data_IF_802965041111
#
_entry.id   IF_802965041111
#
_cell.length_a   1.000
_cell.length_b   1.000
_cell.length_c   1.000
_cell.angle_alpha   90.00
_cell.angle_beta   90.00
_cell.angle_gamma   90.00
#
_symmetry.space_group_name_H-M   'P 1'
#
loop_
_entity.id
_entity.type
_entity.pdbx_description
1 polymer ?
#
# COMPACT_ATOMS: atom_id res chain seq x y z
N UNK A 1 -4.26 -33.87 -50.00
CA UNK A 1 -3.66 -32.68 -50.02
C UNK A 1 -4.25 -32.31 -48.55
N UNK A 2 -4.04 -32.06 -47.37
CA UNK A 2 -4.43 -32.08 -46.12
C UNK A 2 -4.11 -30.46 -45.99
N UNK A 3 -4.51 -29.25 -45.54
CA UNK A 3 -4.72 -27.54 -44.93
C UNK A 3 -4.21 -28.03 -44.09
N UNK A 4 -2.70 -27.58 -43.34
CA UNK A 4 -2.60 -27.34 -42.15
C UNK A 4 -2.71 -25.48 -41.57
N UNK A 5 -3.95 -25.92 -40.91
CA UNK A 5 -4.44 -24.65 -40.55
C UNK A 5 -3.67 -24.17 -39.29
N UNK A 6 -2.59 -22.94 -39.39
CA UNK A 6 -1.99 -22.59 -39.04
C UNK A 6 -2.67 -21.64 -37.95
N UNK A 7 -2.93 -21.81 -36.78
CA UNK A 7 -3.06 -21.06 -35.37
C UNK A 7 -2.38 -20.02 -35.24
N UNK A 8 -2.71 -18.68 -35.87
CA UNK A 8 -1.58 -17.65 -34.96
C UNK A 8 -2.40 -17.24 -33.48
N UNK A 9 -1.46 -17.93 -32.58
CA UNK A 9 -2.03 -17.55 -31.36
C UNK A 9 -1.42 -15.77 -30.97
N UNK A 10 -2.20 -14.57 -31.67
CA UNK A 10 -1.73 -13.68 -30.67
C UNK A 10 -1.59 -13.26 -29.40
N UNK A 11 -0.33 -13.55 -29.07
CA UNK A 11 0.40 -12.78 -28.05
C UNK A 11 -0.13 -11.66 -27.73
N UNK A 12 -1.03 -10.85 -27.00
CA UNK A 12 -1.03 -9.64 -26.86
C UNK A 12 -0.30 -9.05 -25.87
N UNK A 13 1.00 -8.77 -26.13
CA UNK A 13 1.71 -8.51 -25.50
C UNK A 13 1.83 -6.74 -25.07
N UNK A 14 1.09 -6.50 -23.71
CA UNK A 14 0.76 -5.60 -23.15
C UNK A 14 2.07 -4.74 -22.39
N UNK A 15 2.17 -3.40 -23.55
CA UNK A 15 3.22 -2.38 -24.05
C UNK A 15 2.33 -1.63 -22.84
N UNK A 16 3.15 -1.20 -21.74
CA UNK A 16 3.00 -0.07 -20.73
C UNK A 16 3.94 1.13 -21.50
N UNK A 17 3.20 2.51 -21.64
CA UNK A 17 3.79 3.48 -21.99
C UNK A 17 4.69 4.03 -20.73
N UNK A 18 6.37 3.74 -21.21
CA UNK A 18 7.20 3.92 -20.44
C UNK A 18 7.88 5.70 -20.24
N UNK A 19 6.60 6.70 -20.07
CA UNK A 19 7.05 7.69 -20.22
C UNK A 19 7.10 8.05 -18.32
N UNK A 20 8.25 9.04 -18.08
CA UNK A 20 8.18 9.66 -17.09
C UNK A 20 6.91 10.66 -16.55
N UNK A 21 6.93 10.44 -15.11
CA UNK A 21 5.63 11.82 -14.86
C UNK A 21 4.97 12.39 -15.11
N UNK A 22 4.11 12.84 -15.28
CA UNK A 22 4.07 14.14 -16.30
C UNK A 22 4.60 15.69 -15.07
N UNK A 23 4.80 16.51 -15.61
CA UNK A 23 5.75 17.35 -14.60
C UNK A 23 6.53 17.36 -14.08
N UNK A 24 7.17 15.72 -13.74
CA UNK A 24 8.07 15.50 -12.67
C UNK A 24 8.86 14.33 -13.48
N UNK A 25 9.61 14.29 -14.72
CA UNK A 25 10.39 13.79 -15.62
C UNK A 25 11.45 12.73 -14.43
N UNK A 26 11.79 14.19 -13.42
CA UNK A 26 13.23 13.90 -12.66
C UNK A 26 12.98 14.51 -11.50
N UNK A 27 13.59 14.03 -10.57
CA UNK A 27 13.99 14.61 -9.07
C UNK A 27 15.07 14.60 -8.66
N UNK A 28 16.38 15.46 -8.43
CA UNK A 28 17.32 15.94 -8.16
C UNK A 28 17.21 15.86 -6.53
N UNK A 29 17.81 15.15 -6.43
CA UNK A 29 18.14 14.56 -4.13
C UNK A 29 19.24 13.90 -3.81
N UNK A 30 20.08 14.59 -2.77
CA UNK A 30 21.11 13.98 -2.17
C UNK A 30 21.97 14.36 -3.38
N UNK A 31 22.31 15.14 -4.33
CA UNK A 31 23.44 15.73 -5.41
C UNK A 31 23.27 14.38 -6.21
N UNK A 32 22.18 13.48 -6.25
CA UNK A 32 21.78 12.22 -7.70
C UNK A 32 20.51 12.85 -8.23
N UNK A 33 20.74 12.40 -9.71
CA UNK A 33 19.30 12.56 -10.75
C UNK A 33 18.60 11.05 -10.42
N UNK A 34 17.10 11.35 -10.08
CA UNK A 34 16.47 9.96 -10.18
C UNK A 34 15.32 10.28 -11.12
N UNK A 35 15.34 9.55 -12.26
CA UNK A 35 14.47 9.39 -13.20
C UNK A 35 12.79 8.95 -12.68
N UNK A 36 11.98 9.29 -13.30
CA UNK A 36 10.79 9.03 -12.90
C UNK A 36 9.77 8.42 -13.76
N UNK A 37 8.86 7.37 -13.50
CA UNK A 37 7.80 6.51 -14.51
C UNK A 37 6.36 6.40 -13.86
N UNK A 38 5.47 6.62 -14.59
CA UNK A 38 4.20 7.19 -14.52
C UNK A 38 3.19 5.20 -15.07
N UNK A 39 2.90 4.60 -13.70
CA UNK A 39 2.67 3.80 -13.90
C UNK A 39 0.74 3.43 -12.75
N UNK A 40 -0.01 3.56 -14.38
CA UNK A 40 -0.90 4.16 -13.89
C UNK A 40 -1.28 5.47 -13.47
N UNK A 41 -1.70 5.20 -12.67
CA UNK A 41 -2.38 7.01 -11.66
C UNK A 41 -0.75 7.09 -10.91
N UNK A 42 0.25 6.39 -10.77
CA UNK A 42 1.24 6.07 -9.73
C UNK A 42 2.67 6.72 -9.79
N UNK A 43 2.89 7.74 -9.50
CA UNK A 43 4.29 8.35 -10.04
C UNK A 43 5.72 7.79 -9.09
N UNK A 44 6.27 7.00 -10.07
CA UNK A 44 7.47 6.21 -9.32
C UNK A 44 9.03 6.79 -9.36
N UNK A 45 10.09 6.53 -9.08
CA UNK A 45 11.75 6.62 -8.60
C UNK A 45 11.66 5.35 -9.47
N UNK A 46 12.39 5.80 -11.06
CA UNK A 46 13.23 4.23 -11.61
C UNK A 46 14.39 3.80 -10.92
N UNK A 47 15.31 4.44 -10.24
CA UNK A 47 16.35 4.52 -9.25
C UNK A 47 15.97 3.61 -8.12
N UNK A 48 16.72 2.99 -7.47
CA UNK A 48 16.68 2.52 -5.83
C UNK A 48 17.21 3.94 -5.62
N UNK A 49 16.82 4.43 -4.01
CA UNK A 49 17.46 5.11 -3.49
C UNK A 49 19.04 4.81 -3.36
N UNK A 50 19.53 6.34 -3.30
CA UNK A 50 21.02 6.34 -2.65
C UNK A 50 21.43 7.30 -2.08
N UNK A 51 20.87 7.25 -1.10
CA UNK A 51 21.57 9.14 -0.17
C UNK A 51 21.92 8.64 1.62
N UNK A 52 22.45 9.32 2.39
CA UNK A 52 23.23 9.37 3.46
C UNK A 52 24.83 8.45 2.98
N UNK A 53 25.53 8.59 4.06
CA UNK A 53 26.59 8.18 4.31
C UNK A 53 26.84 6.68 4.42
N UNK A 54 27.74 6.06 3.55
CA UNK A 54 27.86 4.52 3.94
C UNK A 54 28.48 4.20 5.39
N UNK A 55 28.23 3.22 6.13
CA UNK A 55 28.19 2.35 6.95
C UNK A 55 28.60 0.88 6.30
N UNK A 56 29.67 0.25 6.99
CA UNK A 56 29.92 -1.47 7.18
C UNK A 56 28.86 -2.12 7.27
N UNK A 57 29.20 -2.92 6.92
CA UNK A 57 27.42 -3.83 6.89
C UNK A 57 27.20 -4.60 8.26
N UNK A 58 28.72 -4.84 9.10
CA UNK A 58 29.09 -5.31 10.57
C UNK A 58 27.81 -4.06 11.38
N UNK A 59 28.35 -2.50 10.84
CA UNK A 59 27.45 -1.54 12.03
C UNK A 59 26.08 -1.59 12.06
N UNK A 60 25.36 -1.60 13.04
CA UNK A 60 24.14 -0.49 13.12
C UNK A 60 23.87 0.89 12.73
N UNK A 61 22.88 1.57 12.48
CA UNK A 61 23.15 2.79 12.28
C UNK A 61 23.18 3.26 13.78
N UNK A 62 23.41 4.49 14.02
CA UNK A 62 23.81 5.11 15.24
C UNK A 62 23.73 6.52 15.63
N UNK A 63 23.57 7.21 14.27
CA UNK A 63 23.35 8.69 13.96
C UNK A 63 22.00 8.75 13.52
N UNK A 64 20.97 9.09 14.64
CA UNK A 64 19.39 9.68 13.94
C UNK A 64 19.55 11.05 13.43
N UNK A 65 20.57 11.61 13.25
CA UNK A 65 20.41 12.53 12.79
C UNK A 65 21.23 12.69 10.89
N UNK A 66 21.77 11.69 10.81
CA UNK A 66 22.59 11.86 9.74
C UNK A 66 21.88 10.12 8.90
N UNK A 67 21.46 10.44 7.41
CA UNK A 67 20.93 8.77 7.03
C UNK A 67 22.29 8.21 6.78
N UNK A 68 22.15 6.97 7.35
CA UNK A 68 23.07 5.87 6.96
C UNK A 68 22.58 4.76 6.23
N UNK A 69 23.14 4.12 5.14
CA UNK A 69 23.33 3.33 4.29
C UNK A 69 24.29 2.26 4.36
N UNK A 70 24.20 1.00 3.74
CA UNK A 70 25.19 0.19 3.14
C UNK A 70 25.37 -0.32 1.82
N UNK A 71 26.40 -1.00 1.36
CA UNK A 71 26.48 -1.10 -0.11
C UNK A 71 27.24 -2.77 0.02
N UNK A 72 26.51 -3.48 -1.33
CA UNK A 72 26.77 -4.35 -1.09
C UNK A 72 27.69 -4.87 -0.91
N UNK A 73 28.26 -6.14 -0.55
CA UNK A 73 29.88 -6.26 0.28
C UNK A 73 30.99 -5.06 0.71
N UNK A 74 29.71 -4.00 1.10
CA UNK A 74 30.69 -2.90 1.46
C UNK A 74 31.45 -2.31 0.19
N UNK A 75 30.90 -2.56 -1.04
CA UNK A 75 32.15 -2.17 -2.22
C UNK A 75 31.42 -0.44 -3.02
N UNK A 76 31.67 0.40 -2.50
CA UNK A 76 31.39 1.93 -2.14
C UNK A 76 31.30 2.37 -3.95
N UNK A 77 32.78 1.61 -4.70
CA UNK A 77 32.87 1.54 -6.02
C UNK A 77 32.25 0.66 -7.08
N UNK A 78 31.84 -0.43 -7.11
CA UNK A 78 31.27 -1.01 -7.72
C UNK A 78 29.41 -1.06 -7.30
N UNK A 79 28.89 -0.04 -6.24
CA UNK A 79 27.46 -0.65 -5.87
C UNK A 79 26.72 0.26 -6.24
N UNK A 80 27.31 1.13 -6.97
CA UNK A 80 26.66 2.49 -7.76
C UNK A 80 25.07 1.96 -8.73
N UNK A 81 25.07 0.81 -8.93
CA UNK A 81 24.22 0.07 -9.71
C UNK A 81 23.16 -0.32 -8.87
N UNK A 82 22.95 -0.55 -7.52
CA UNK A 82 22.09 -1.40 -7.21
C UNK A 82 21.22 -0.47 -5.52
N UNK A 83 21.89 0.92 -5.87
CA UNK A 83 21.29 1.71 -4.74
C UNK A 83 21.87 1.24 -3.49
N UNK A 84 21.34 2.08 -2.09
CA UNK A 84 21.45 1.92 -0.76
C UNK A 84 20.96 0.88 -0.46
N UNK A 85 20.99 0.24 0.88
CA UNK A 85 20.33 -0.71 1.60
C UNK A 85 20.25 -0.11 3.22
N UNK A 86 19.15 -0.21 3.63
CA UNK A 86 18.47 0.33 5.10
C UNK A 86 17.59 -0.47 5.69
N UNK A 87 18.64 -0.11 6.89
CA UNK A 87 17.53 -0.82 7.79
C UNK A 87 15.84 -0.08 7.82
N UNK A 88 15.01 -0.77 8.55
CA UNK A 88 13.69 0.10 8.32
C UNK A 88 13.34 1.05 8.92
N UNK A 89 13.94 1.15 10.08
CA UNK A 89 13.47 2.10 11.12
C UNK A 89 14.64 3.54 10.35
N UNK A 90 15.46 3.18 10.09
CA UNK A 90 16.33 3.78 9.63
C UNK A 90 15.99 4.78 8.36
N UNK A 91 14.86 4.01 7.42
CA UNK A 91 14.66 4.45 5.92
C UNK A 91 13.35 5.01 6.69
N UNK A 92 12.68 4.95 7.50
CA UNK A 92 11.49 5.10 7.81
C UNK A 92 11.85 6.47 9.09
N UNK A 93 13.35 7.24 9.20
CA UNK A 93 13.50 7.85 9.95
C UNK A 93 12.75 7.85 11.25
N UNK A 94 12.79 6.48 11.92
CA UNK A 94 12.52 6.22 13.27
C UNK A 94 11.06 6.28 13.26
N UNK A 95 10.21 6.90 12.14
CA UNK A 95 8.93 7.41 11.80
C UNK A 95 7.88 5.24 11.87
N UNK A 96 6.43 5.72 12.22
CA UNK A 96 6.13 4.47 11.98
C UNK A 96 4.66 4.87 11.39
N UNK A 97 4.45 6.03 10.95
CA UNK A 97 3.17 6.21 9.89
C UNK A 97 3.02 5.58 8.69
N UNK A 98 2.31 5.00 8.42
CA UNK A 98 2.44 4.37 6.80
C UNK A 98 2.05 5.70 6.01
N UNK A 99 3.14 5.74 4.93
CA UNK A 99 2.65 6.55 4.05
C UNK A 99 3.64 8.03 4.29
N UNK A 100 5.14 7.67 5.28
CA UNK A 100 5.91 8.63 6.03
C UNK A 100 7.08 9.21 4.89
N UNK A 101 6.94 10.21 4.69
CA UNK A 101 8.48 10.54 3.90
C UNK A 101 9.60 9.47 3.82
N UNK A 102 9.73 9.12 5.46
CA UNK A 102 11.26 8.87 5.56
C UNK A 102 11.90 9.19 4.98
N UNK A 103 13.54 8.47 4.33
CA UNK A 103 14.23 8.83 3.55
C UNK A 103 13.94 9.71 1.66
N UNK A 104 12.92 9.52 1.59
CA UNK A 104 12.32 9.88 0.56
C UNK A 104 12.30 11.33 0.31
N UNK A 105 12.74 12.17 -1.42
CA UNK A 105 12.70 13.66 -1.56
C UNK A 105 11.58 14.08 -0.63
N UNK A 106 11.57 15.23 -0.55
CA UNK A 106 10.50 16.17 -0.27
C UNK A 106 9.13 15.94 -1.48
N UNK A 107 7.84 15.53 -0.84
CA UNK A 107 6.96 15.68 -1.55
C UNK A 107 6.38 13.96 -2.30
N UNK A 108 7.68 13.13 -1.81
CA UNK A 108 7.62 11.86 -1.89
C UNK A 108 7.56 10.98 -1.03
N UNK A 109 7.57 9.69 -0.41
CA UNK A 109 7.62 9.04 0.29
C UNK A 109 7.59 7.27 -0.01
N UNK A 110 8.21 6.55 1.48
CA UNK A 110 8.32 5.28 1.35
C UNK A 110 7.12 4.84 1.13
N UNK A 111 6.92 3.50 0.07
CA UNK A 111 5.22 3.44 -0.08
C UNK A 111 4.51 2.29 0.63
N UNK A 112 3.22 2.94 1.12
CA UNK A 112 2.47 1.74 1.81
C UNK A 112 2.36 0.07 0.72
N UNK A 113 1.69 -0.41 1.77
CA UNK A 113 1.80 -1.45 1.05
C UNK A 113 0.59 -1.51 -0.17
N UNK A 114 -0.58 -0.64 0.72
CA UNK A 114 -1.45 -0.73 -0.28
C UNK A 114 -1.02 0.14 -1.72
N UNK A 115 -0.22 0.81 -2.27
CA UNK A 115 0.54 1.27 -3.08
C UNK A 115 0.98 0.47 -3.82
N UNK A 116 2.33 -0.66 -3.09
CA UNK A 116 2.88 -1.68 -4.48
C UNK A 116 1.40 -3.06 -4.90
N UNK A 117 0.79 -2.58 -3.93
CA UNK A 117 -0.39 -4.07 -4.28
C UNK A 117 -1.63 -3.21 -5.55
N UNK A 118 -1.52 -1.60 -5.27
CA UNK A 118 -1.69 -1.00 -6.46
C UNK A 118 -1.51 -0.98 -8.06
N UNK A 119 0.25 -0.81 -7.55
CA UNK A 119 1.36 -1.00 -8.46
C UNK A 119 1.36 -2.36 -9.56
N UNK A 120 1.02 -3.35 -8.64
CA UNK A 120 0.84 -5.35 -8.59
C UNK A 120 -0.48 -5.49 -9.51
N UNK A 121 -1.69 -5.09 -9.10
CA UNK A 121 -2.76 -4.93 -9.92
C UNK A 121 -2.65 -4.32 -11.40
N UNK A 122 -2.14 -3.23 -10.97
CA UNK A 122 -1.84 -2.55 -12.24
C UNK A 122 -0.86 -3.13 -13.49
N UNK A 123 -0.31 -3.76 -13.18
CA UNK A 123 0.64 -4.60 -14.12
C UNK A 123 0.11 -6.21 -13.96
N UNK A 124 -1.19 -6.24 -13.66
CA UNK A 124 -1.85 -7.62 -13.34
C UNK A 124 -0.63 -8.54 -12.91
N UNK A 125 -0.03 -8.54 -11.48
CA UNK A 125 0.68 -9.49 -11.43
C UNK A 125 2.30 -9.52 -11.61
N UNK A 126 2.06 -9.31 -13.07
CA UNK A 126 3.87 -9.21 -13.56
C UNK A 126 4.54 -8.58 -13.19
N UNK A 127 5.23 -9.36 -12.32
CA UNK A 127 6.53 -9.28 -11.97
C UNK A 127 8.04 -8.62 -12.99
N UNK A 128 7.57 -9.77 -13.98
CA UNK A 128 8.54 -9.23 -15.30
C UNK A 128 8.30 -8.54 -15.86
N UNK A 129 7.44 -7.76 -15.87
CA UNK A 129 6.97 -6.17 -15.93
C UNK A 129 8.09 -4.93 -15.44
N UNK A 130 8.42 -5.58 -14.18
CA UNK A 130 9.08 -4.50 -12.97
C UNK A 130 10.32 -4.97 -12.73
N UNK A 131 11.11 -5.50 -13.46
CA UNK A 131 12.64 -6.09 -13.44
C UNK A 131 12.74 -5.31 -14.36
N UNK A 132 14.73 -5.06 -14.33
CA UNK A 132 15.09 -4.29 -15.74
C UNK A 132 15.64 -5.56 -17.00
N UNK A 133 15.30 -5.16 -18.20
CA UNK A 133 15.48 -6.28 -19.12
C UNK A 133 16.42 -7.01 -19.08
N UNK A 134 15.90 -8.34 -19.00
CA UNK A 134 17.55 -9.54 -19.44
C UNK A 134 17.98 -9.76 -17.92
N UNK A 135 17.33 -9.28 -16.91
CA UNK A 135 17.37 -9.89 -15.15
C UNK A 135 16.72 -11.16 -15.49
N UNK A 136 16.65 -12.05 -14.11
CA UNK A 136 16.36 -12.99 -13.79
C UNK A 136 16.51 -13.97 -15.31
N UNK A 137 15.59 -15.35 -15.05
CA UNK A 137 16.05 -16.20 -15.48
C UNK A 137 14.32 -17.05 -15.53
N UNK A 138 14.26 -17.97 -17.14
CA UNK A 138 12.93 -18.34 -17.31
C UNK A 138 12.00 -18.06 -17.49
N UNK A 139 10.92 -18.24 -16.62
CA UNK A 139 9.72 -17.74 -15.76
C UNK A 139 9.88 -16.40 -15.65
N UNK A 140 10.69 -15.79 -14.90
CA UNK A 140 11.09 -14.96 -14.37
C UNK A 140 12.30 -13.87 -14.85
N UNK A 141 12.19 -14.15 -16.45
CA UNK A 141 12.86 -12.96 -16.73
C UNK A 141 12.35 -11.29 -17.11
N UNK A 142 12.94 -10.98 -16.98
CA UNK A 142 12.51 -9.26 -16.55
C UNK A 142 12.35 -9.01 -17.79
N UNK A 143 11.41 -8.45 -18.39
CA UNK A 143 10.84 -7.37 -19.59
C UNK A 143 10.98 -6.06 -19.11
N UNK A 144 10.89 -5.25 -17.97
CA UNK A 144 11.01 -4.09 -17.95
C UNK A 144 9.71 -2.92 -18.82
N UNK A 145 8.43 -3.79 -19.27
CA UNK A 145 7.54 -3.29 -20.05
C UNK A 145 6.65 -2.00 -19.24
N UNK A 146 7.00 -2.03 -17.76
CA UNK A 146 6.40 -0.97 -17.17
C UNK A 146 7.47 0.02 -16.82
N UNK A 147 8.51 0.02 -17.00
CA UNK A 147 9.48 0.96 -16.78
C UNK A 147 9.96 1.39 -15.16
N UNK A 148 9.71 0.39 -14.43
CA UNK A 148 10.13 -0.03 -12.74
C UNK A 148 11.28 0.34 -12.67
N UNK A 149 11.60 -0.77 -13.56
CA UNK A 149 13.35 -1.00 -13.77
C UNK A 149 14.02 -1.66 -12.14
N UNK A 150 13.50 -2.38 -11.88
CA UNK A 150 13.77 -3.13 -10.59
C UNK A 150 15.35 -4.44 -10.94
N UNK A 151 16.03 -3.61 -9.64
CA UNK A 151 17.26 -4.81 -10.02
C UNK A 151 17.64 -5.87 -8.92
N UNK A 152 17.83 -6.90 -9.08
CA UNK A 152 17.88 -7.74 -8.34
C UNK A 152 18.94 -7.95 -7.25
N UNK A 153 18.97 -6.79 -6.35
CA UNK A 153 20.19 -6.43 -5.43
C UNK A 153 20.27 -7.28 -4.44
N UNK A 154 19.24 -8.43 -4.08
CA UNK A 154 19.67 -9.66 -3.04
C UNK A 154 19.31 -8.28 -1.54
N UNK A 155 20.27 -8.89 -0.48
CA UNK A 155 19.93 -7.50 0.71
C UNK A 155 21.07 -7.95 1.68
N UNK A 156 20.88 -7.18 2.77
CA UNK A 156 21.97 -7.58 4.04
C UNK A 156 21.35 -8.03 4.98
N UNK A 157 22.05 -9.14 5.68
CA UNK A 157 21.43 -9.82 6.55
C UNK A 157 22.06 -9.16 8.03
N UNK A 158 21.05 -9.60 8.99
CA UNK A 158 21.43 -9.05 10.92
C UNK A 158 22.58 -8.90 11.15
N UNK A 159 23.38 -9.61 10.26
CA UNK A 159 24.55 -10.73 11.02
C UNK A 159 25.73 -9.57 9.77
N UNK A 160 25.48 -8.68 9.23
CA UNK A 160 26.15 -7.98 8.25
C UNK A 160 26.56 -8.82 6.59
N UNK A 161 26.14 -9.45 6.46
CA UNK A 161 26.19 -10.61 5.25
C UNK A 161 25.32 -10.13 3.95
N UNK A 162 25.85 -10.04 2.99
CA UNK A 162 24.93 -9.70 2.04
C UNK A 162 25.06 -10.46 1.23
N UNK A 163 24.00 -11.20 0.50
CA UNK A 163 23.50 -12.24 0.08
C UNK A 163 22.34 -12.45 -0.95
N UNK A 164 21.80 -13.22 -1.89
CA UNK A 164 20.74 -13.04 -2.57
C UNK A 164 21.19 -11.89 -3.90
N UNK A 165 22.05 -11.78 -4.32
CA UNK A 165 22.10 -11.06 -5.50
C UNK A 165 22.32 -11.57 -6.28
N UNK A 166 21.23 -11.36 -7.70
CA UNK A 166 20.55 -11.33 -8.42
C UNK A 166 19.49 -12.14 -8.27
N UNK A 167 18.98 -12.97 -7.63
CA UNK A 167 18.03 -13.80 -7.15
C UNK A 167 17.13 -13.64 -6.47
N UNK A 168 17.12 -12.17 -5.85
CA UNK A 168 15.37 -11.21 -5.97
C UNK A 168 16.33 -10.31 -5.02
N UNK A 169 15.27 -9.11 -5.42
CA UNK A 169 14.75 -7.48 -4.86
C UNK A 169 13.58 -7.59 -3.75
N UNK A 170 13.93 -7.26 -2.48
CA UNK A 170 13.13 -6.63 -1.50
C UNK A 170 12.97 -5.07 -1.34
N UNK A 171 12.23 -4.43 -1.71
CA UNK A 171 11.57 -3.27 -0.93
C UNK A 171 10.80 -2.74 0.13
N UNK A 172 10.86 -2.23 0.95
CA UNK A 172 10.80 -1.77 2.24
C UNK A 172 9.44 -1.08 1.51
N UNK A 173 8.44 -1.54 2.40
CA UNK A 173 6.94 -0.55 2.60
C UNK A 173 6.77 -0.04 3.98
N UNK A 174 6.07 1.54 4.14
CA UNK A 174 6.22 1.88 5.29
C UNK A 174 5.56 1.42 6.17
N UNK A 175 4.52 0.50 5.92
CA UNK A 175 3.75 -0.73 6.53
C UNK A 175 4.21 -1.32 7.79
N UNK A 176 3.78 -1.59 9.02
CA UNK A 176 4.55 -2.48 9.65
C UNK A 176 3.74 -3.79 9.27
N UNK A 177 4.63 -5.01 9.79
CA UNK A 177 4.25 -6.34 9.23
C UNK A 177 3.96 -6.92 10.71
N UNK A 178 4.51 -7.31 11.67
CA UNK A 178 4.91 -7.42 12.98
C UNK A 178 5.36 -6.45 13.82
N UNK A 179 5.87 -6.94 15.15
CA UNK A 179 6.52 -5.94 16.07
C UNK A 179 8.10 -5.62 15.39
N UNK A 180 8.45 -6.79 15.04
CA UNK A 180 10.09 -7.10 14.37
C UNK A 180 9.88 -6.93 12.85
N UNK A 181 9.13 -7.09 12.08
CA UNK A 181 8.88 -6.97 10.81
C UNK A 181 7.97 -5.55 10.10
N UNK A 182 8.82 -4.98 9.18
CA UNK A 182 7.94 -4.59 8.19
C UNK A 182 7.34 -4.93 7.15
N UNK A 183 6.42 -4.93 5.96
CA UNK A 183 5.59 -5.37 5.12
C UNK A 183 6.83 -5.05 3.81
N UNK A 184 7.01 -6.10 2.68
CA UNK A 184 7.61 -5.85 2.29
C UNK A 184 7.11 -6.02 0.53
N UNK A 185 7.52 -5.62 -0.63
CA UNK A 185 7.42 -6.30 -1.67
C UNK A 185 8.87 -6.85 -2.47
N UNK A 186 8.24 -8.02 -3.15
CA UNK A 186 9.38 -8.98 -3.41
C UNK A 186 9.56 -9.51 -4.81
N UNK A 187 10.62 -9.34 -5.48
CA UNK A 187 10.62 -9.96 -7.06
C UNK A 187 11.52 -10.92 -6.89
N UNK A 188 11.32 -12.41 -7.44
CA UNK A 188 12.59 -13.05 -7.55
C UNK A 188 12.81 -13.47 -9.29
N UNK A 189 14.14 -13.81 -9.10
CA UNK A 189 14.81 -14.32 -10.35
C UNK A 189 14.10 -15.17 -11.35
N UNK A 190 13.42 -16.50 -10.91
CA UNK A 190 12.59 -17.22 -11.64
C UNK A 190 11.26 -17.50 -11.37
N UNK A 191 10.65 -16.52 -10.99
CA UNK A 191 9.33 -16.37 -10.91
C UNK A 191 8.66 -14.77 -11.53
N UNK A 192 7.69 -15.25 -12.15
CA UNK A 192 7.13 -13.94 -13.08
C UNK A 192 6.31 -13.12 -12.26
N UNK A 193 5.53 -13.33 -11.13
CA UNK A 193 4.71 -13.14 -10.28
C UNK A 193 5.45 -11.78 -8.92
N UNK A 194 4.93 -11.04 -8.72
CA UNK A 194 4.88 -9.96 -7.73
C UNK A 194 4.71 -10.92 -6.49
N UNK A 195 5.16 -11.05 -5.32
CA UNK A 195 4.87 -11.53 -3.78
C UNK A 195 4.99 -10.24 -2.61
N UNK A 196 4.56 -10.50 -1.72
CA UNK A 196 3.98 -9.87 -0.58
C UNK A 196 5.05 -10.37 0.90
N UNK A 197 5.39 -10.21 1.76
CA UNK A 197 5.50 -10.58 2.99
C UNK A 197 5.63 -9.74 3.99
N UNK A 198 6.18 -10.53 5.14
CA UNK A 198 7.20 -9.63 6.12
C UNK A 198 8.65 -9.75 6.03
N UNK A 199 9.44 -8.90 6.86
CA UNK A 199 11.08 -8.37 6.47
C UNK A 199 11.77 -7.97 7.58
N UNK A 200 12.02 -8.79 8.45
CA UNK A 200 13.15 -8.58 9.52
C UNK A 200 13.70 -6.86 9.67
N UNK A 201 13.27 -5.88 10.31
CA UNK A 201 13.91 -4.73 10.34
C UNK A 201 15.10 -4.24 10.56
N UNK A 202 16.22 -5.44 11.18
CA UNK A 202 17.27 -5.14 11.33
C UNK A 202 18.22 -5.43 9.83
N UNK A 203 17.10 -6.35 8.50
CA UNK A 203 17.90 -6.83 7.75
C UNK A 203 18.18 -5.22 6.75
N UNK A 204 18.76 -4.96 5.81
CA UNK A 204 18.95 -3.79 4.57
C UNK A 204 18.52 -3.97 3.40
N UNK A 205 17.08 -3.61 2.99
CA UNK A 205 16.82 -3.55 1.80
C UNK A 205 16.56 -2.55 0.90
N UNK A 206 16.34 -2.20 -0.02
CA UNK A 206 16.15 -1.00 -0.77
C UNK A 206 15.10 -0.61 -0.54
N UNK A 207 15.22 0.95 -0.88
CA UNK A 207 14.08 1.74 -1.10
C UNK A 207 13.52 2.57 -2.64
N UNK A 208 11.85 2.48 -2.56
CA UNK A 208 11.53 2.64 -4.27
C UNK A 208 10.71 3.82 -3.85
N UNK A 209 11.06 5.05 -3.86
CA UNK A 209 9.67 6.57 -3.55
C UNK A 209 8.97 6.36 -4.72
N UNK A 210 7.41 6.73 -4.18
CA UNK A 210 6.53 7.31 -5.03
C UNK A 210 6.49 8.79 -4.94
N UNK A 211 5.74 9.71 -5.25
CA UNK A 211 5.12 10.61 -5.04
C UNK A 211 4.01 10.67 -4.45
N UNK A 212 4.00 11.66 -3.68
CA UNK A 212 2.68 12.20 -2.63
C UNK A 212 1.35 12.55 -4.28
N UNK A 213 0.46 11.93 -3.96
CA UNK A 213 -0.79 12.51 -4.66
C UNK A 213 -0.99 14.07 -4.56
N UNK A 214 -1.24 15.07 -5.42
CA UNK A 214 -1.46 15.98 -5.52
C UNK A 214 -3.08 15.93 -5.25
N UNK A 215 -3.88 15.78 -4.99
CA UNK A 215 -4.91 15.16 -4.64
C UNK A 215 -5.28 15.21 -2.56
N UNK A 216 -4.67 15.20 -2.45
CA UNK A 216 -4.24 15.45 -0.97
C UNK A 216 -3.21 16.26 -0.36
N UNK A 217 -2.91 17.43 -1.11
CA UNK A 217 -1.96 18.59 -0.17
C UNK A 217 -3.48 19.85 0.27
N UNK A 218 -4.00 18.73 1.39
CA UNK A 218 -4.75 19.68 2.71
C UNK A 218 -4.11 19.36 3.88
N UNK A 219 -2.73 19.73 3.97
CA UNK A 219 -2.29 19.69 5.62
C UNK A 219 -3.44 20.06 6.68
N UNK A 220 -4.13 19.19 7.04
CA UNK A 220 -4.35 19.03 8.30
C UNK A 220 -4.17 17.50 8.71
N UNK A 221 -2.75 17.75 9.88
CA UNK A 221 -2.75 16.51 10.88
C UNK A 221 -3.74 16.02 11.16
N UNK A 222 -4.85 15.12 10.87
CA UNK A 222 -5.50 13.84 11.64
C UNK A 222 -4.68 12.88 11.06
N UNK A 223 -3.44 12.23 12.03
CA UNK A 223 -3.33 10.91 12.39
C UNK A 223 -5.03 10.26 12.16
N UNK A 224 -5.22 9.37 11.52
CA UNK A 224 -6.00 8.40 11.21
C UNK A 224 -5.95 7.67 12.50
N UNK A 225 -6.81 7.86 13.55
CA UNK A 225 -6.87 7.58 15.22
C UNK A 225 -7.35 6.60 14.80
N UNK A 226 -6.77 5.28 15.29
CA UNK A 226 -7.32 4.07 15.38
C UNK A 226 -7.79 3.85 16.40
N UNK A 227 -9.67 3.76 16.05
CA UNK A 227 -10.51 3.30 17.41
C UNK A 227 -9.51 2.71 18.28
N UNK A 228 -9.87 2.44 19.54
CA UNK A 228 -9.51 1.58 20.78
C UNK A 228 -10.67 1.35 21.18
N UNK A 229 -11.79 1.32 20.72
CA UNK A 229 -13.08 0.77 21.21
C UNK A 229 -14.11 0.92 20.34
N UNK A 230 -15.06 -0.32 19.43
CA UNK A 230 -16.52 0.28 18.88
C UNK A 230 -16.87 1.42 19.17
N UNK A 231 -17.47 2.37 18.19
CA UNK A 231 -18.40 2.88 18.39
C UNK A 231 -19.51 2.96 17.26
N UNK A 232 -20.83 3.65 17.66
CA UNK A 232 -21.73 3.43 16.77
C UNK A 232 -22.65 5.06 16.72
N UNK A 233 -21.99 6.11 16.10
CA UNK A 233 -22.53 7.19 15.65
C UNK A 233 -24.28 8.21 16.00
N UNK A 234 -24.67 8.67 16.20
CA UNK A 234 -25.86 9.29 15.92
C UNK A 234 -25.71 9.92 14.27
N UNK A 235 -26.34 9.44 13.13
CA UNK A 235 -26.61 10.11 12.33
C UNK A 235 -27.08 11.28 12.08
N UNK A 236 -26.45 11.72 10.72
CA UNK A 236 -26.34 13.20 10.47
C UNK A 236 -26.81 13.01 8.95
N UNK A 237 -27.64 14.04 8.97
CA UNK A 237 -28.68 15.15 9.94
C UNK A 237 -29.45 13.94 9.97
N UNK A 238 -30.10 14.47 11.70
CA UNK A 238 -31.32 13.69 12.20
C UNK A 238 -32.43 14.52 12.66
N UNK A 239 -33.59 15.00 12.43
CA UNK A 239 -33.94 14.50 11.37
C UNK A 239 -33.28 14.28 10.20
N UNK A 240 -33.58 13.54 8.86
CA UNK A 240 -33.26 13.63 7.77
C UNK A 240 -33.97 13.35 6.37
N UNK A 241 -33.53 13.70 5.50
CA UNK A 241 -35.00 14.07 4.09
C UNK A 241 -33.96 14.00 2.66
N UNK A 242 -33.79 13.33 2.13
CA UNK A 242 -34.17 12.20 1.83
C UNK A 242 -32.49 11.13 2.30
N UNK A 243 -31.49 11.45 2.73
CA UNK A 243 -30.34 11.22 2.65
C UNK A 243 -29.57 11.55 4.08
N UNK A 244 -28.91 10.40 4.61
CA UNK A 244 -28.32 10.65 6.16
C UNK A 244 -26.66 10.03 6.29
N UNK A 245 -25.78 10.31 6.97
CA UNK A 245 -24.62 9.53 7.03
C UNK A 245 -24.99 8.87 8.11
N UNK A 246 -24.35 7.64 8.38
CA UNK A 246 -24.03 7.28 9.09
C UNK A 246 -22.64 6.42 9.51
N UNK A 247 -21.89 7.17 10.82
CA UNK A 247 -20.54 6.71 11.12
C UNK A 247 -20.12 5.75 12.49
N UNK A 248 -19.22 5.26 12.27
CA UNK A 248 -19.35 3.87 13.03
C UNK A 248 -17.51 3.50 13.59
N UNK A 249 -17.32 3.46 14.27
CA UNK A 249 -15.67 2.83 14.26
C UNK A 249 -15.46 1.16 14.90
N UNK A 250 -14.66 0.91 14.48
CA UNK A 250 -13.92 -0.66 14.24
C UNK A 250 -12.87 -0.61 15.31
N UNK A 251 -12.42 -1.18 16.64
CA UNK A 251 -11.45 -1.14 16.99
C UNK A 251 -10.29 -2.14 16.46
N UNK A 252 -8.75 -1.53 16.84
CA UNK A 252 -7.75 -3.02 16.70
C UNK A 252 -8.24 -3.97 17.73
N UNK A 253 -8.23 -5.17 17.50
CA UNK A 253 -8.49 -6.27 18.52
C UNK A 253 -6.59 -6.48 18.85
N UNK A 254 -6.63 -6.31 20.30
CA UNK A 254 -4.93 -6.51 20.88
C UNK A 254 -4.40 -7.29 20.82
N UNK A 255 -4.80 -8.88 19.72
CA UNK A 255 -4.51 -9.53 19.24
C UNK A 255 -3.32 -9.35 17.69
N UNK A 256 -4.04 -8.67 16.83
CA UNK A 256 -3.73 -8.43 15.82
C UNK A 256 -4.50 -7.41 15.24
N UNK A 257 -3.86 -6.35 14.60
CA UNK A 257 -4.35 -5.30 14.30
C UNK A 257 -5.13 -5.11 12.90
N UNK A 258 -4.60 -6.28 11.96
CA UNK A 258 -4.98 -6.82 10.92
C UNK A 258 -6.29 -7.22 10.67
N UNK A 259 -6.89 -8.06 11.44
CA UNK A 259 -7.78 -8.53 11.93
C UNK A 259 -8.65 -7.95 10.87
N UNK A 260 -9.90 -8.62 10.18
CA UNK A 260 -10.92 -8.59 9.54
C UNK A 260 -12.14 -8.81 10.21
N UNK A 261 -12.64 -8.05 10.76
CA UNK A 261 -14.18 -8.57 11.96
C UNK A 261 -15.30 -8.13 10.76
N UNK A 262 -16.08 -9.14 11.12
CA UNK A 262 -17.41 -8.87 10.05
C UNK A 262 -18.41 -8.07 10.92
N UNK A 263 -18.65 -7.12 10.19
CA UNK A 263 -19.47 -6.29 10.48
C UNK A 263 -21.22 -6.11 9.80
N UNK A 264 -21.60 -6.37 10.21
CA UNK A 264 -23.02 -6.01 10.11
C UNK A 264 -23.96 -4.54 10.15
N UNK A 265 -24.43 -3.61 9.27
CA UNK A 265 -24.74 -2.90 9.82
C UNK A 265 -26.62 -2.84 9.27
N UNK A 266 -27.30 -2.60 10.30
CA UNK A 266 -29.14 -3.06 9.32
C UNK A 266 -29.84 -1.75 10.18
N UNK A 267 -30.75 -1.49 8.95
CA UNK A 267 -32.16 -0.81 9.48
C UNK A 267 -33.03 -1.48 9.60
N UNK A 268 -34.13 -1.32 10.63
CA UNK A 268 -34.89 -1.68 11.47
C UNK A 268 -36.14 -0.34 11.49
N UNK A 269 -37.36 -1.13 11.44
CA UNK A 269 -38.68 -0.34 11.42
C UNK A 269 -39.01 -0.43 13.24
N UNK A 270 -39.98 -0.14 13.58
CA UNK A 270 -40.58 -0.09 14.94
C UNK A 270 -41.01 -1.04 15.60
N UNK A 271 -41.58 -2.24 14.71
CA UNK A 271 -41.75 -3.63 14.91
C UNK A 271 -40.55 -4.60 14.79
N UNK A 272 -39.48 -4.23 14.60
CA UNK A 272 -38.18 -4.90 14.44
C UNK A 272 -38.09 -5.44 13.53
N UNK A 273 -38.70 -5.22 12.01
CA UNK A 273 -38.24 -5.98 10.88
C UNK A 273 -37.31 -5.10 10.29
N UNK A 274 -36.44 -6.00 9.51
CA UNK A 274 -35.25 -5.29 8.74
C UNK A 274 -36.28 -4.74 7.49
N UNK A 275 -35.15 -3.37 7.41
CA UNK A 275 -35.69 -2.60 6.26
C UNK A 275 -34.81 -2.45 5.17
N UNK A 276 -33.15 -2.48 5.64
CA UNK A 276 -32.18 -2.59 5.29
C UNK A 276 -31.14 -3.00 5.74
N UNK A 277 -30.04 -3.53 4.87
CA UNK A 277 -28.96 -3.66 4.85
C UNK A 277 -28.08 -3.10 4.28
N UNK A 278 -27.29 -2.16 5.13
CA UNK A 278 -26.04 -1.11 4.55
C UNK A 278 -25.18 -1.67 4.63
N UNK A 279 -24.36 -2.65 5.43
CA UNK A 279 -22.93 -3.28 5.67
C UNK A 279 -23.63 -4.59 6.03
N UNK A 280 -22.75 -5.70 5.46
CA UNK A 280 -22.47 -7.28 5.98
C UNK A 280 -21.55 -7.56 5.37
N UNK A 281 -20.03 -7.17 5.39
CA UNK A 281 -18.99 -7.69 4.84
C UNK A 281 -17.95 -7.83 6.43
N UNK A 282 -16.59 -7.81 5.58
CA UNK A 282 -15.32 -8.02 6.71
C UNK A 282 -14.94 -6.77 6.70
N UNK A 283 -14.50 -6.20 7.67
CA UNK A 283 -13.85 -4.55 7.45
C UNK A 283 -12.62 -4.49 8.83
N UNK A 284 -11.67 -3.77 8.12
CA UNK A 284 -10.29 -3.73 9.09
C UNK A 284 -10.75 -2.48 10.01
N UNK A 285 -9.85 -2.49 11.19
CA UNK A 285 -10.44 -1.25 12.46
C UNK A 285 -9.93 -0.33 11.59
N UNK A 286 -10.84 0.83 12.17
CA UNK A 286 -10.76 2.07 11.23
C UNK A 286 -12.33 2.72 11.44
N UNK A 287 -12.24 3.93 11.23
CA UNK A 287 -13.75 4.83 11.53
C UNK A 287 -13.90 4.79 9.86
N UNK A 288 -15.54 4.70 9.90
CA UNK A 288 -16.35 4.55 8.46
C UNK A 288 -17.64 5.09 8.37
N UNK A 289 -17.98 5.81 7.12
CA UNK A 289 -19.30 6.37 6.91
C UNK A 289 -20.00 5.20 6.09
N UNK A 290 -21.13 5.39 6.19
CA UNK A 290 -22.00 4.71 5.47
C UNK A 290 -23.17 5.93 5.13
N UNK A 291 -23.68 6.38 3.64
CA UNK A 291 -25.16 6.80 3.64
C UNK A 291 -26.08 5.68 3.12
N UNK A 292 -27.06 6.47 4.21
CA UNK A 292 -28.44 5.90 3.90
C UNK A 292 -29.41 6.66 3.04
N UNK A 293 -29.63 6.19 1.82
CA UNK A 293 -30.51 7.15 1.30
C UNK A 293 -32.14 6.69 0.32
N UNK A 294 -32.95 6.73 0.99
CA UNK A 294 -34.50 6.50 0.77
C UNK A 294 -35.40 6.71 -0.48
N UNK A 295 -34.49 7.35 -1.66
CA UNK A 295 -35.18 7.55 -2.83
C UNK A 295 -34.19 6.58 -3.86
N UNK A 296 -33.53 5.31 -3.32
CA UNK A 296 -33.26 4.22 -4.49
C UNK A 296 -34.52 3.65 -4.43
N UNK A 297 -34.63 2.63 -5.76
CA UNK A 297 -35.59 1.80 -6.38
C UNK A 297 -36.10 0.90 -5.38
N UNK A 298 -35.83 0.78 -4.45
CA UNK A 298 -35.95 -0.86 -3.61
C UNK A 298 -36.33 -0.36 -2.03
N UNK A 299 -36.14 1.51 -2.07
CA UNK A 299 -36.47 2.02 -0.18
C UNK A 299 -37.51 2.95 -0.34
N UNK A 300 -37.69 3.44 -1.45
CA UNK A 300 -38.80 4.35 -2.16
C UNK A 300 -39.91 4.31 -1.17
N UNK A 301 -40.71 3.38 -0.62
CA UNK A 301 -41.53 2.92 0.17
C UNK A 301 -41.07 3.27 1.35
N UNK A 302 -40.35 3.30 2.18
CA UNK A 302 -40.16 3.86 3.21
C UNK A 302 -40.54 5.57 3.78
N UNK A 303 -41.98 4.97 4.75
CA UNK A 303 -42.75 6.23 5.52
C UNK A 303 -42.41 6.99 6.18
N UNK A 304 -42.42 8.62 6.63
CA UNK A 304 -41.83 9.26 7.14
C UNK A 304 -42.46 8.56 8.99
N UNK A 305 -41.55 8.33 9.24
CA UNK A 305 -41.07 8.39 11.06
C UNK A 305 -40.09 7.59 11.36
N UNK A 306 -40.11 6.47 12.65
CA UNK A 306 -38.77 6.59 13.66
C UNK A 306 -38.66 5.14 13.01
N UNK A 307 -37.02 4.79 12.41
CA UNK A 307 -36.58 3.71 12.46
C UNK A 307 -35.32 3.79 13.38
N UNK A 308 -34.85 2.50 13.47
CA UNK A 308 -33.74 1.82 14.38
C UNK A 308 -32.05 1.27 13.77
N UNK A 309 -30.87 1.92 13.28
CA UNK A 309 -30.24 1.63 13.14
C UNK A 309 -29.29 0.56 14.37
N UNK A 310 -28.75 -0.57 13.60
CA UNK A 310 -27.91 -2.02 14.48
C UNK A 310 -26.81 -1.93 14.26
N UNK A 311 -25.72 -1.97 14.37
CA UNK A 311 -24.49 -2.31 14.11
C UNK A 311 -24.30 -3.70 15.17
N UNK A 312 -24.00 -4.65 14.61
CA UNK A 312 -23.08 -5.83 14.48
C UNK A 312 -21.35 -6.47 14.74
N UNK A 313 -20.78 -6.67 15.47
CA UNK A 313 -19.60 -6.70 15.06
C UNK A 313 -18.73 -7.97 16.15
N UNK A 314 -18.18 -8.70 15.97
CA UNK A 314 -17.62 -9.80 17.39
C UNK A 314 -18.27 -9.64 18.63
N UNK A 315 -19.28 -9.96 18.50
CA UNK A 315 -20.36 -9.40 20.31
C UNK A 315 -20.34 -8.55 21.02
N UNK A 316 -20.09 -7.06 20.03
CA UNK A 316 -20.60 -6.00 20.16
C UNK A 316 -21.97 -5.90 19.53
N UNK A 317 -22.70 -5.00 20.03
CA UNK A 317 -24.15 -4.47 19.48
C UNK A 317 -24.17 -3.32 20.18
N UNK A 318 -24.49 -2.63 18.88
CA UNK A 318 -25.56 -0.76 19.21
C UNK A 318 -25.75 -0.63 18.54
N UNK A 319 -27.12 0.06 18.99
CA UNK A 319 -28.37 0.52 18.36
C UNK A 319 -28.81 1.86 18.46
N UNK A 320 -29.19 2.49 17.35
CA UNK A 320 -29.76 4.03 17.52
C UNK A 320 -30.70 4.21 16.65
N UNK A 321 -31.13 5.30 17.14
CA UNK A 321 -33.00 6.00 16.65
C UNK A 321 -32.52 6.70 15.46
N UNK A 322 -33.31 6.63 14.26
CA UNK A 322 -33.08 8.44 13.49
C UNK A 322 -35.18 8.17 13.16
N UNK A 323 -35.15 9.28 12.64
CA UNK A 323 -36.44 10.05 12.22
C UNK A 323 -35.91 10.35 10.53
N UNK A 324 -36.96 9.56 10.09
CA UNK A 324 -37.04 9.99 8.77
C UNK A 324 -37.99 11.06 8.05
N UNK A 325 -38.32 12.05 8.19
CA UNK A 325 -38.65 13.48 7.55
C UNK A 325 -38.86 13.31 5.80
N UNK A 326 -40.33 13.20 5.24
CA UNK A 326 -40.51 13.26 3.88
C UNK A 326 -41.48 14.56 3.63
#
# INVERSE_FOLDING_TARGET
>A
MKKLLLILLLFSQIYYSQNPCTETPTVNYSGKIYNTVQIGTQCWLKENLEVGTMIFGKKNPSNNNAIEKYFYNNDSINNKSYGGYYQWDEAMQYKSTPGAQGICPPGWHIPTLKEFQVLADFVQNNGNSLKVFGSGTGAGAGTNTSGFSALLSGYRGNDGTFSFLNSFVRFWSSDTFSSFEASIMQLYNNLGNIAFGGGDKEFGYCIRCIKNNSASAIDNDVSKVIPTKFSLNQNYPNPFNPETTISYSIPVETRHASSLQHVALKVYDVLGREVATLVNEFKQPGNYEVAFNVKTPYMASLQSGIYFYRIQANGYSETKKMLLLK
#
